data_IF_525627233566
#
_entry.id   IF_525627233566
#
_cell.length_a   1.000
_cell.length_b   1.000
_cell.length_c   1.000
_cell.angle_alpha   90.00
_cell.angle_beta   90.00
_cell.angle_gamma   90.00
#
_symmetry.space_group_name_H-M   'P 1'
#
loop_
_entity.id
_entity.type
_entity.pdbx_description
1 polymer ?
#
# COMPACT_ATOMS: atom_id res chain seq x y z
N UNK A 1 12.51 6.76 -15.75
CA UNK A 1 12.15 5.34 -15.70
C UNK A 1 13.60 4.85 -15.28
N UNK A 2 14.78 4.58 -16.29
CA UNK A 2 15.28 3.49 -16.28
C UNK A 2 16.86 4.28 -14.48
N UNK A 3 16.90 5.55 -14.45
CA UNK A 3 17.28 5.35 -12.54
C UNK A 3 16.44 5.06 -11.90
N UNK A 4 14.90 4.72 -12.00
CA UNK A 4 14.01 4.29 -10.79
C UNK A 4 14.23 2.65 -10.54
N UNK A 5 14.42 2.37 -11.87
CA UNK A 5 14.63 0.84 -11.97
C UNK A 5 15.77 0.45 -11.47
N UNK A 6 17.10 1.41 -11.40
CA UNK A 6 18.42 0.85 -11.14
C UNK A 6 18.45 1.40 -9.36
N UNK A 7 17.59 2.20 -9.12
CA UNK A 7 17.34 2.93 -7.49
C UNK A 7 16.22 1.07 -7.09
N UNK A 8 15.20 0.71 -7.80
CA UNK A 8 14.86 -0.09 -6.85
C UNK A 8 15.57 -2.02 -6.88
N UNK A 9 16.33 -2.05 -7.86
CA UNK A 9 17.03 -2.95 -8.30
C UNK A 9 18.38 -2.96 -7.38
N UNK A 10 19.04 -1.67 -6.68
CA UNK A 10 19.93 -1.45 -5.91
C UNK A 10 19.03 -1.65 -4.07
N UNK A 11 17.46 -1.39 -4.15
CA UNK A 11 17.36 -1.46 -2.75
C UNK A 11 17.06 -2.94 -2.34
N UNK A 12 16.97 -2.44 -0.91
CA UNK A 12 17.27 -4.27 -0.01
C UNK A 12 15.79 -4.77 0.07
N UNK A 13 15.01 -3.81 0.22
CA UNK A 13 13.84 -4.70 0.37
C UNK A 13 13.48 -5.13 -1.00
N UNK A 14 13.42 -4.75 -2.47
CA UNK A 14 12.99 -5.26 -3.38
C UNK A 14 13.49 -6.42 -3.47
N UNK A 15 15.17 -6.52 -3.68
CA UNK A 15 15.88 -7.61 -3.53
C UNK A 15 15.42 -9.18 -2.62
N UNK A 16 15.14 -8.65 -1.49
CA UNK A 16 14.32 -9.75 -0.35
C UNK A 16 12.77 -10.23 -0.81
N UNK A 17 12.25 -9.33 -1.28
CA UNK A 17 10.73 -9.80 -1.58
C UNK A 17 10.07 -9.65 -3.06
N UNK A 18 11.21 -9.79 -3.66
CA UNK A 18 10.62 -9.76 -5.50
C UNK A 18 10.95 -11.56 -5.45
N UNK A 19 10.08 -12.60 -6.53
CA UNK A 19 9.90 -13.85 -6.25
C UNK A 19 10.99 -14.35 -6.66
N UNK A 20 11.60 -15.20 -5.93
CA UNK A 20 12.75 -15.99 -6.23
C UNK A 20 12.73 -16.77 -7.53
N UNK A 21 14.33 -16.62 -8.67
CA UNK A 21 14.07 -17.04 -9.65
C UNK A 21 14.47 -19.09 -10.09
N UNK A 22 14.05 -19.78 -10.58
CA UNK A 22 15.17 -21.11 -10.49
C UNK A 22 16.93 -20.86 -10.71
N UNK A 23 17.19 -21.48 -10.49
CA UNK A 23 18.47 -21.28 -11.05
C UNK A 23 19.12 -21.19 -12.25
N UNK A 24 19.65 -20.52 -12.58
CA UNK A 24 19.93 -20.03 -14.02
C UNK A 24 18.90 -19.81 -15.15
N UNK A 25 18.03 -19.04 -14.15
CA UNK A 25 16.66 -18.53 -15.09
C UNK A 25 16.60 -17.53 -14.96
N UNK A 26 16.67 -16.14 -16.14
CA UNK A 26 16.62 -14.82 -15.85
C UNK A 26 15.22 -14.15 -16.31
N UNK A 27 15.06 -13.32 -15.06
CA UNK A 27 13.55 -12.53 -15.17
C UNK A 27 12.95 -12.13 -16.73
N UNK A 28 11.87 -12.56 -17.34
CA UNK A 28 11.58 -12.48 -18.50
C UNK A 28 10.71 -10.72 -18.16
N UNK A 29 11.58 -9.88 -19.25
CA UNK A 29 10.89 -8.56 -19.36
C UNK A 29 9.79 -8.48 -20.22
N UNK A 30 8.17 -7.91 -20.24
CA UNK A 30 7.52 -7.71 -20.85
C UNK A 30 6.64 -6.04 -20.40
N UNK A 31 6.87 -5.58 -21.90
CA UNK A 31 6.60 -3.79 -21.63
C UNK A 31 5.31 -4.20 -22.04
N UNK A 32 4.18 -3.49 -21.51
CA UNK A 32 2.51 -3.60 -21.47
C UNK A 32 2.38 -1.83 -21.74
N UNK A 33 2.16 -1.36 -23.50
CA UNK A 33 1.53 -0.11 -23.23
C UNK A 33 0.37 0.11 -23.87
N UNK A 34 0.23 1.10 -23.93
CA UNK A 34 -1.52 1.69 -24.50
C UNK A 34 -1.99 0.87 -25.99
N UNK A 35 -2.73 0.26 -25.23
CA UNK A 35 -3.59 -0.66 -26.96
C UNK A 35 -3.35 -2.60 -26.99
N UNK A 36 -2.13 -2.31 -26.08
CA UNK A 36 -1.93 -3.69 -25.89
C UNK A 36 -2.97 -4.49 -25.54
N UNK A 37 -3.37 -6.16 -25.60
CA UNK A 37 -4.09 -6.95 -25.09
C UNK A 37 -3.96 -6.87 -23.90
N UNK A 38 -3.16 -6.94 -23.09
CA UNK A 38 -2.86 -7.25 -21.26
C UNK A 38 -2.61 -5.80 -20.75
N UNK A 39 -3.03 -4.51 -21.48
CA UNK A 39 -3.08 -3.05 -20.75
C UNK A 39 -4.57 -3.22 -20.14
N UNK A 40 -4.33 -2.81 -18.75
CA UNK A 40 -6.16 -3.39 -18.07
C UNK A 40 -6.64 -1.87 -18.10
N UNK A 41 -7.88 -1.77 -18.47
CA UNK A 41 -8.77 -1.20 -18.77
C UNK A 41 -8.60 0.40 -17.38
N UNK A 42 -9.04 1.57 -17.41
CA UNK A 42 -9.10 2.23 -16.87
C UNK A 42 -9.44 2.82 -15.19
N UNK A 43 -10.24 1.33 -14.77
CA UNK A 43 -10.82 0.95 -13.80
C UNK A 43 -10.21 -0.14 -13.01
N UNK A 44 -9.28 -1.15 -14.06
CA UNK A 44 -8.91 -2.09 -13.72
C UNK A 44 -7.75 -2.34 -12.91
N UNK A 45 -6.90 -2.81 -12.24
CA UNK A 45 -5.80 -3.27 -11.77
C UNK A 45 -5.42 -4.02 -12.67
N UNK A 46 -3.86 -4.02 -12.93
CA UNK A 46 -3.21 -4.94 -13.71
C UNK A 46 -3.08 -6.37 -13.52
N UNK A 47 -2.91 -7.56 -13.83
CA UNK A 47 -3.22 -8.85 -13.60
C UNK A 47 -3.98 -9.22 -13.00
N UNK A 48 -5.16 -8.86 -12.53
CA UNK A 48 -6.41 -9.47 -12.57
C UNK A 48 -7.50 -9.91 -13.84
N UNK A 49 -7.66 -11.11 -13.38
CA UNK A 49 -8.21 -12.50 -13.95
C UNK A 49 -7.72 -12.45 -15.53
N UNK A 50 -6.63 -12.40 -15.80
CA UNK A 50 -5.44 -12.41 -16.96
C UNK A 50 -4.63 -13.98 -16.44
N UNK A 51 -3.84 -14.27 -17.58
CA UNK A 51 -2.91 -15.15 -16.98
C UNK A 51 -1.76 -14.62 -17.48
N UNK A 52 -0.47 -14.95 -16.75
CA UNK A 52 0.73 -14.39 -17.14
C UNK A 52 1.67 -15.21 -16.98
N UNK A 53 2.77 -14.53 -17.75
CA UNK A 53 4.15 -15.87 -17.59
C UNK A 53 4.63 -15.71 -16.77
N UNK A 54 5.40 -16.90 -16.17
CA UNK A 54 5.87 -17.16 -14.73
C UNK A 54 7.08 -16.65 -15.12
N UNK A 55 8.03 -16.11 -13.76
CA UNK A 55 9.23 -15.85 -14.15
C UNK A 55 9.18 -14.46 -14.58
N UNK A 56 8.26 -13.51 -14.85
CA UNK A 56 7.90 -12.51 -15.34
C UNK A 56 8.17 -10.88 -14.92
N UNK A 57 8.77 -9.66 -15.23
CA UNK A 57 8.32 -8.43 -14.96
C UNK A 57 7.99 -8.00 -16.21
N UNK A 58 6.27 -7.40 -15.53
CA UNK A 58 5.77 -6.75 -16.59
C UNK A 58 5.85 -5.56 -16.05
N UNK A 59 6.54 -4.50 -17.06
CA UNK A 59 6.58 -3.06 -17.13
C UNK A 59 4.89 -2.55 -17.49
N UNK A 60 4.10 -1.85 -17.17
CA UNK A 60 2.73 -1.25 -17.62
C UNK A 60 2.77 0.00 -17.21
N UNK A 61 2.43 0.31 -18.61
CA UNK A 61 2.86 1.54 -18.83
C UNK A 61 1.68 2.73 -18.00
N UNK A 62 2.21 3.64 -17.64
CA UNK A 62 1.55 4.40 -16.05
C UNK A 62 1.26 3.66 -14.76
N UNK A 63 1.71 2.46 -14.42
CA UNK A 63 0.79 1.77 -13.81
C UNK A 63 2.33 1.77 -12.79
N UNK A 64 3.36 0.64 -13.02
CA UNK A 64 4.79 0.43 -12.63
C UNK A 64 4.93 -0.52 -13.27
N UNK A 65 5.65 -1.66 -12.14
CA UNK A 65 6.20 -2.66 -12.19
C UNK A 65 5.59 -3.46 -11.86
N UNK A 66 5.59 -5.19 -12.34
CA UNK A 66 4.71 -6.25 -11.76
C UNK A 66 5.78 -7.27 -11.73
N UNK A 67 5.58 -8.39 -10.88
CA UNK A 67 6.59 -9.26 -10.86
C UNK A 67 6.08 -10.21 -10.43
N UNK A 68 5.83 -11.72 -11.33
CA UNK A 68 5.34 -13.08 -10.96
C UNK A 68 6.29 -14.33 -10.59
N UNK A 69 6.17 -15.07 -9.58
CA UNK A 69 6.43 -15.75 -9.83
C UNK A 69 6.19 -17.05 -10.75
N UNK A 70 6.88 -18.62 -10.12
CA UNK A 70 7.02 -19.74 -11.05
C UNK A 70 5.60 -20.15 -11.91
N UNK A 71 4.51 -19.55 -10.96
CA UNK A 71 3.03 -19.88 -10.95
C UNK A 71 2.31 -19.27 -12.32
N UNK A 72 2.74 -17.86 -12.83
CA UNK A 72 2.57 -16.64 -13.09
C UNK A 72 1.83 -15.80 -12.20
N UNK A 73 1.34 -16.05 -11.14
CA UNK A 73 0.87 -15.18 -9.99
C UNK A 73 1.94 -14.03 -9.77
N UNK A 74 1.06 -13.10 -9.59
CA UNK A 74 1.75 -11.39 -8.73
C UNK A 74 2.34 -11.54 -8.07
N UNK A 75 3.32 -11.25 -7.61
CA UNK A 75 3.56 -11.61 -5.25
C UNK A 75 4.64 -10.16 -5.29
N UNK A 76 4.93 -9.58 -6.11
CA UNK A 76 5.80 -8.36 -5.61
C UNK A 76 5.21 -7.26 -6.55
N UNK A 77 4.81 -6.04 -6.57
CA UNK A 77 4.84 -4.75 -6.97
C UNK A 77 4.78 -3.18 -7.00
N UNK A 78 6.38 -3.14 -7.82
CA UNK A 78 6.73 -1.56 -7.99
C UNK A 78 6.06 -0.42 -8.52
N UNK A 79 5.33 0.37 -7.54
CA UNK A 79 4.66 1.15 -7.92
C UNK A 79 4.48 2.68 -6.93
N UNK A 80 4.57 3.83 -8.45
CA UNK A 80 4.25 5.02 -7.99
C UNK A 80 2.79 5.56 -7.33
N UNK A 81 3.02 6.21 -6.51
CA UNK A 81 1.44 6.74 -5.64
C UNK A 81 1.36 8.24 -6.39
N UNK A 82 0.56 8.89 -5.77
CA UNK A 82 -0.69 9.57 -6.26
C UNK A 82 0.36 11.15 -5.78
N UNK A 83 1.25 10.66 -4.77
CA UNK A 83 2.32 11.87 -4.65
C UNK A 83 3.09 11.66 -5.72
N UNK A 84 3.92 10.57 -6.03
CA UNK A 84 4.97 10.94 -7.18
C UNK A 84 4.09 10.91 -8.77
N UNK A 85 2.89 10.37 -8.38
CA UNK A 85 2.77 11.13 -9.88
C UNK A 85 2.38 12.05 -9.89
N UNK A 86 1.57 12.80 -9.27
CA UNK A 86 1.28 14.41 -9.00
C UNK A 86 2.44 15.40 -9.08
N UNK A 87 3.65 15.24 -8.28
CA UNK A 87 5.18 15.42 -8.44
C UNK A 87 5.27 15.35 -10.15
N UNK A 88 5.30 14.75 -10.49
CA UNK A 88 5.98 14.34 -12.14
C UNK A 88 4.93 14.94 -13.22
N UNK A 89 3.71 14.89 -12.84
CA UNK A 89 2.57 14.62 -14.12
C UNK A 89 2.12 16.84 -13.96
N UNK A 90 2.14 16.88 -12.78
CA UNK A 90 1.43 18.44 -12.40
C UNK A 90 -0.01 18.27 -12.25
N UNK A 91 -1.02 19.46 -11.58
CA UNK A 91 -2.15 19.15 -11.46
C UNK A 91 -3.37 18.85 -12.40
N UNK A 92 -3.05 18.96 -13.31
CA UNK A 92 -4.11 18.36 -14.87
C UNK A 92 -4.42 16.84 -15.14
N UNK A 93 -3.97 16.14 -14.30
CA UNK A 93 -4.44 14.21 -14.33
C UNK A 93 -4.36 14.05 -12.99
N UNK A 94 -5.77 13.32 -13.24
CA UNK A 94 -6.17 12.94 -11.89
C UNK A 94 -4.39 11.81 -11.47
N UNK A 95 -3.91 11.75 -10.12
CA UNK A 95 -2.25 11.01 -10.47
C UNK A 95 -3.03 10.05 -9.63
N UNK A 96 -3.77 9.40 -9.19
CA UNK A 96 -4.37 8.28 -8.28
C UNK A 96 -4.31 6.76 -9.52
N UNK A 97 -2.89 6.06 -8.85
CA UNK A 97 -3.22 4.75 -9.23
C UNK A 97 -4.22 3.75 -8.98
N UNK A 98 -4.43 3.36 -10.00
CA UNK A 98 -5.86 2.20 -9.50
C UNK A 98 -5.45 0.68 -8.72
N UNK A 99 -4.16 0.75 -9.31
CA UNK A 99 -3.38 -0.46 -8.58
C UNK A 99 -3.38 -0.45 -7.33
N UNK A 100 -3.17 0.36 -6.50
CA UNK A 100 -2.81 0.91 -5.27
C UNK A 100 -4.42 1.31 -4.45
N UNK A 101 -5.64 1.40 -5.28
CA UNK A 101 -6.82 1.63 -4.67
C UNK A 101 -7.21 0.40 -4.70
N UNK A 102 -7.49 -0.64 -5.19
CA UNK A 102 -8.31 -2.12 -5.12
C UNK A 102 -6.77 -2.93 -5.87
N UNK A 103 -5.35 -2.99 -4.68
CA UNK A 103 -4.79 -4.04 -4.59
C UNK A 103 -4.99 -5.44 -5.05
N UNK A 104 -3.74 -6.30 -5.57
CA UNK A 104 -4.67 -7.63 -5.65
C UNK A 104 -3.97 -8.31 -4.33
N UNK A 105 -4.78 -9.29 -4.10
CA UNK A 105 -4.32 -10.36 -3.05
C UNK A 105 -3.25 -11.44 -3.02
N UNK A 106 -2.50 -11.35 -1.83
CA UNK A 106 -1.46 -11.49 -1.70
C UNK A 106 -0.03 -11.66 -2.19
N UNK A 107 0.32 -10.04 -2.19
CA UNK A 107 0.59 -9.80 -3.50
C UNK A 107 1.75 -8.19 -2.17
N UNK A 108 2.92 -8.37 -2.07
CA UNK A 108 3.73 -7.42 -1.94
C UNK A 108 3.92 -6.26 -2.29
N UNK A 109 3.92 -4.67 -2.01
CA UNK A 109 4.12 -3.44 -2.81
C UNK A 109 5.12 -2.88 -2.41
N UNK A 110 5.94 -2.29 -3.17
CA UNK A 110 6.28 -1.07 -3.04
C UNK A 110 6.31 -0.13 -3.39
N UNK A 111 6.10 0.95 -2.91
CA UNK A 111 4.98 2.21 -3.53
C UNK A 111 6.61 3.47 -3.34
N UNK A 112 6.47 4.09 -4.18
CA UNK A 112 7.69 5.40 -4.32
C UNK A 112 8.68 5.31 -3.91
N UNK A 113 9.35 3.70 -3.60
CA UNK A 113 10.44 3.48 -3.17
C UNK A 113 10.91 3.60 -1.46
N UNK A 114 9.63 3.56 -1.01
CA UNK A 114 9.77 4.01 0.73
C UNK A 114 9.07 3.39 1.35
N UNK A 115 7.57 2.96 0.72
CA UNK A 115 6.67 2.25 1.86
C UNK A 115 6.15 1.09 1.06
N UNK A 116 6.33 -0.36 1.84
CA UNK A 116 6.01 -1.13 1.53
C UNK A 116 5.02 -1.48 2.51
N UNK A 117 3.72 -2.32 1.44
CA UNK A 117 2.18 -2.84 1.70
C UNK A 117 2.44 -4.28 1.46
N UNK A 118 2.06 -4.88 2.77
CA UNK A 118 2.14 -6.57 2.33
C UNK A 118 0.06 -6.68 2.22
N UNK A 119 -0.39 -7.22 1.14
CA UNK A 119 -2.27 -7.95 1.20
C UNK A 119 -2.34 -8.93 1.45
N UNK A 120 -3.36 -9.50 2.32
CA UNK A 120 -3.81 -10.35 2.11
C UNK A 120 -4.72 -11.20 1.63
N UNK A 121 -5.39 -12.11 1.61
CA UNK A 121 -6.12 -13.57 0.38
C UNK A 121 -7.22 -12.16 -0.29
N UNK A 122 -7.63 -11.51 0.68
CA UNK A 122 -8.60 -10.21 -0.01
C UNK A 122 -8.06 -8.77 -0.20
N UNK A 123 -6.90 -8.78 -0.34
CA UNK A 123 -6.53 -7.68 -0.86
C UNK A 123 -6.00 -6.48 0.13
N UNK A 124 -6.39 -6.86 1.18
CA UNK A 124 -6.48 -5.81 2.31
C UNK A 124 -4.90 -5.86 3.05
N UNK A 125 -4.59 -4.52 3.19
CA UNK A 125 -3.05 -4.11 3.83
C UNK A 125 -3.40 -4.88 5.43
N UNK A 126 -2.16 -5.71 5.39
CA UNK A 126 -2.30 -6.51 6.54
C UNK A 126 -0.60 -6.02 7.72
N UNK A 127 0.04 -5.42 6.58
CA UNK A 127 1.52 -5.16 7.09
C UNK A 127 1.79 -4.15 6.41
N UNK A 128 2.78 -2.79 6.67
CA UNK A 128 3.52 -1.66 6.44
C UNK A 128 4.61 -1.72 6.87
N UNK A 129 5.48 -1.40 5.98
CA UNK A 129 6.94 -1.07 6.31
C UNK A 129 7.76 0.16 5.85
N UNK A 130 8.44 0.97 6.56
CA UNK A 130 8.68 1.90 5.61
C UNK A 130 9.95 2.25 6.24
N UNK A 131 11.35 2.11 5.47
CA UNK A 131 13.00 2.51 5.71
C UNK A 131 12.99 3.47 5.03
N UNK A 132 14.33 4.53 5.37
CA UNK A 132 14.82 5.35 4.76
C UNK A 132 13.79 6.93 4.02
N UNK A 133 12.56 6.66 5.09
CA UNK A 133 11.65 7.70 4.94
C UNK A 133 11.87 9.08 5.40
N UNK A 134 11.58 10.13 4.25
CA UNK A 134 11.48 12.04 5.25
C UNK A 134 10.51 12.29 5.39
N UNK A 135 10.79 13.62 5.87
CA UNK A 135 9.57 14.47 6.07
C UNK A 135 9.44 14.96 4.59
N UNK A 136 8.10 14.41 4.24
CA UNK A 136 7.97 14.63 2.52
C UNK A 136 7.70 16.19 2.06
N UNK A 137 8.71 16.39 1.08
CA UNK A 137 8.43 17.81 0.23
C UNK A 137 7.03 17.90 0.00
N UNK A 138 6.53 16.77 -0.53
CA UNK A 138 5.45 16.93 -1.58
C UNK A 138 4.41 15.70 -1.61
N UNK A 139 2.98 16.36 -1.09
CA UNK A 139 1.70 15.32 -0.53
C UNK A 139 1.01 15.78 -1.16
N UNK A 140 0.25 14.88 -1.26
CA UNK A 140 -1.34 14.67 -1.87
C UNK A 140 -2.55 14.22 -0.99
N UNK A 141 -3.40 14.26 -0.64
CA UNK A 141 -4.51 13.87 0.04
C UNK A 141 -5.80 13.71 -0.97
N UNK A 142 -6.89 12.80 -0.76
CA UNK A 142 -8.05 12.79 -1.06
C UNK A 142 -8.93 12.37 -0.07
N UNK A 143 -9.40 13.61 0.07
CA UNK A 143 -10.62 13.95 0.83
C UNK A 143 -12.20 13.08 0.53
N UNK A 144 -11.87 12.83 -0.38
CA UNK A 144 -13.28 11.62 -1.38
C UNK A 144 -12.71 10.03 -0.84
N UNK A 145 -11.44 9.72 -1.22
CA UNK A 145 -11.08 8.81 -0.53
C UNK A 145 -11.14 8.43 1.42
N UNK A 146 -10.74 9.36 1.91
CA UNK A 146 -10.64 9.17 2.82
C UNK A 146 -12.40 9.18 4.12
N UNK A 147 -13.14 10.04 3.28
CA UNK A 147 -15.02 10.14 3.54
C UNK A 147 -15.56 8.80 3.19
N UNK A 148 -14.70 8.23 1.81
CA UNK A 148 -15.44 6.78 1.23
C UNK A 148 -15.12 5.38 2.33
N UNK A 149 -13.63 5.60 3.17
CA UNK A 149 -12.93 4.76 3.51
C UNK A 149 -13.43 4.91 5.46
N UNK A 150 -13.33 6.46 5.31
CA UNK A 150 -13.90 6.23 6.84
C UNK A 150 -15.64 5.43 7.03
N UNK A 151 -16.19 5.99 6.32
CA UNK A 151 -17.75 5.17 5.89
C UNK A 151 -17.85 4.11 6.26
N UNK A 152 -17.06 3.13 5.85
CA UNK A 152 -16.55 1.77 5.73
C UNK A 152 -16.58 1.48 7.24
N UNK A 153 -15.96 1.97 8.20
CA UNK A 153 -16.26 1.84 9.95
C UNK A 153 -17.65 2.38 10.58
N UNK A 154 -18.45 2.46 9.52
CA UNK A 154 -19.73 3.00 10.05
C UNK A 154 -19.90 4.51 10.18
N UNK A 155 -21.45 4.54 10.75
CA UNK A 155 -22.48 6.13 10.81
C UNK A 155 -21.35 7.31 11.11
N UNK A 156 -20.53 7.29 11.95
CA UNK A 156 -19.77 8.22 12.90
C UNK A 156 -18.89 7.65 13.81
N UNK A 157 -17.43 8.11 14.30
CA UNK A 157 -16.58 7.92 15.14
C UNK A 157 -14.99 7.51 14.12
N UNK A 158 -15.67 6.81 13.26
CA UNK A 158 -14.33 6.57 12.22
C UNK A 158 -13.97 7.61 11.09
N UNK A 159 -12.67 7.93 10.37
CA UNK A 159 -12.11 8.61 9.50
C UNK A 159 -11.08 7.69 8.70
N UNK A 160 -11.28 7.93 7.43
CA UNK A 160 -10.18 7.55 6.78
C UNK A 160 -8.57 7.66 7.14
N UNK A 161 -8.14 7.19 8.00
CA UNK A 161 -7.00 7.53 8.62
C UNK A 161 -6.06 6.74 8.05
N UNK A 162 -4.65 7.29 7.36
CA UNK A 162 -3.43 6.84 7.16
C UNK A 162 -2.80 6.18 7.65
N UNK A 163 -2.17 4.35 6.88
CA UNK A 163 -1.33 3.91 7.78
C UNK A 163 -0.08 4.27 7.64
N UNK A 164 0.97 5.37 6.60
CA UNK A 164 1.52 5.80 6.39
C UNK A 164 1.19 7.05 6.15
N UNK A 165 1.80 8.15 7.60
CA UNK A 165 1.24 9.68 7.23
C UNK A 165 1.25 10.56 6.16
N UNK A 166 0.60 11.21 5.48
CA UNK A 166 0.97 11.76 4.69
C UNK A 166 2.03 12.90 4.89
N UNK A 167 2.18 13.04 5.94
CA UNK A 167 3.55 13.62 6.19
C UNK A 167 4.84 13.64 6.01
N UNK A 168 4.98 12.24 5.87
CA UNK A 168 5.78 11.26 5.13
C UNK A 168 5.93 11.52 3.55
N UNK A 169 5.17 11.26 3.03
CA UNK A 169 4.82 11.38 1.77
C UNK A 169 3.24 10.11 1.53
N UNK A 170 3.33 9.43 2.25
CA UNK A 170 2.47 8.38 2.27
C UNK A 170 1.07 8.66 1.46
N UNK A 171 0.60 7.82 0.44
CA UNK A 171 -0.21 8.42 -0.71
C UNK A 171 -1.51 7.92 0.30
N UNK A 172 -2.56 8.52 -0.94
CA UNK A 172 -3.91 8.74 -0.42
C UNK A 172 -4.97 8.12 -1.08
N UNK A 173 -3.86 6.93 -1.77
CA UNK A 173 -5.07 5.70 -1.92
C UNK A 173 -5.10 4.56 -0.99
N UNK A 174 -5.80 3.43 -1.12
CA UNK A 174 -7.01 2.58 -0.59
C UNK A 174 -5.96 1.94 0.36
N UNK A 175 -4.98 1.64 -0.56
CA UNK A 175 -3.38 0.48 0.09
C UNK A 175 -3.34 0.81 1.44
N UNK A 176 -3.07 2.20 1.92
CA UNK A 176 -2.36 3.30 2.57
C UNK A 176 -4.03 4.01 3.67
N UNK A 177 -4.84 3.74 3.25
CA UNK A 177 -5.99 4.65 3.92
C UNK A 177 -7.05 3.37 4.41
N UNK A 178 -7.49 3.57 5.62
CA UNK A 178 -8.12 2.53 6.60
C UNK A 178 -9.30 2.73 7.46
N UNK A 179 -10.34 2.68 7.60
CA UNK A 179 -11.04 3.06 8.73
C UNK A 179 -10.58 3.21 10.04
N UNK A 180 -10.37 4.05 10.50
CA UNK A 180 -9.59 3.90 11.82
C UNK A 180 -10.24 5.03 12.63
N UNK A 181 -10.44 4.95 14.21
CA UNK A 181 -11.37 5.97 15.02
C UNK A 181 -10.85 7.25 15.23
N UNK A 182 -11.60 8.31 14.91
CA UNK A 182 -11.29 9.64 15.30
C UNK A 182 -10.02 9.91 16.59
N UNK A 183 -10.15 9.12 17.54
CA UNK A 183 -9.74 9.10 19.04
C UNK A 183 -8.24 8.89 18.96
N UNK A 184 -8.67 7.33 17.86
CA UNK A 184 -6.54 7.27 17.57
C UNK A 184 -5.98 7.84 16.45
N UNK A 185 -6.65 8.01 15.71
CA UNK A 185 -6.30 8.99 14.14
C UNK A 185 -5.66 10.25 14.39
N UNK A 186 -6.65 11.04 15.34
CA UNK A 186 -6.39 12.62 15.46
C UNK A 186 -6.01 12.71 16.45
N UNK A 187 -5.56 13.92 16.52
CA UNK A 187 -4.74 15.07 18.35
C UNK A 187 -5.07 14.35 19.78
N UNK A 188 -4.85 12.91 19.83
CA UNK A 188 -5.07 12.59 20.88
C UNK A 188 -3.65 11.53 21.96
N UNK A 189 -3.80 11.32 22.89
CA UNK A 189 -2.22 10.60 23.83
C UNK A 189 -2.04 9.73 23.03
N UNK A 190 -2.90 8.90 23.04
CA UNK A 190 -2.32 7.37 22.17
C UNK A 190 -2.81 7.87 20.68
N UNK A 191 -2.12 8.17 19.84
CA UNK A 191 -2.15 8.44 18.38
C UNK A 191 -1.48 7.80 17.29
N UNK A 192 -2.38 7.80 16.38
CA UNK A 192 -0.88 7.94 15.12
C UNK A 192 -0.57 9.48 14.93
N UNK A 193 -1.22 10.35 15.28
CA UNK A 193 -1.00 12.13 15.11
C UNK A 193 0.32 12.29 15.72
N UNK A 194 -0.08 11.36 17.42
CA UNK A 194 1.08 11.72 17.84
C UNK A 194 2.62 10.79 17.76
N UNK A 195 2.67 9.55 17.05
CA UNK A 195 3.94 8.84 16.63
C UNK A 195 4.08 9.34 15.72
N UNK A 196 3.14 9.98 14.65
CA UNK A 196 3.92 11.00 13.76
C UNK A 196 4.23 11.88 13.60
N UNK A 197 4.06 13.10 14.87
CA UNK A 197 4.85 13.82 15.55
C UNK A 197 6.20 13.47 16.41
N UNK A 198 6.08 12.73 16.98
CA UNK A 198 7.25 11.80 17.11
C UNK A 198 8.44 10.95 16.21
N UNK A 199 7.76 10.75 15.27
CA UNK A 199 8.83 10.49 14.27
C UNK A 199 9.09 11.60 13.20
N UNK A 200 8.40 12.44 12.96
CA UNK A 200 9.06 13.79 12.74
C UNK A 200 10.07 14.65 13.11
N UNK A 201 9.99 14.56 14.65
CA UNK A 201 10.98 15.08 15.20
C UNK A 201 12.26 14.66 15.92
N UNK A 202 12.32 12.98 15.61
CA UNK A 202 13.59 12.24 15.27
C UNK A 202 13.87 11.41 14.19
N UNK A 203 13.38 12.26 13.23
CA UNK A 203 13.38 11.57 11.64
C UNK A 203 14.50 10.73 11.54
N UNK A 204 16.05 11.33 11.84
CA UNK A 204 17.36 11.57 11.50
C UNK A 204 18.10 10.01 12.36
N UNK A 205 16.43 9.62 13.38
CA UNK A 205 17.44 8.03 14.18
C UNK A 205 16.28 6.92 13.72
N UNK A 206 15.39 7.72 13.26
CA UNK A 206 14.19 6.24 13.13
C UNK A 206 14.94 5.95 11.45
N UNK A 207 14.96 4.35 11.73
CA UNK A 207 15.56 3.57 10.45
C UNK A 207 14.75 2.52 10.09
N UNK A 208 13.70 2.22 10.89
CA UNK A 208 12.66 1.19 10.42
C UNK A 208 11.27 1.50 11.03
N UNK A 209 9.90 1.29 10.38
CA UNK A 209 8.77 1.25 10.95
C UNK A 209 8.31 0.26 10.78
N UNK A 210 7.22 -0.45 11.49
CA UNK A 210 6.59 -1.17 10.88
C UNK A 210 4.87 -1.74 11.91
N UNK A 211 3.99 -1.23 10.74
CA UNK A 211 3.10 -1.49 11.22
C UNK A 211 2.02 -2.58 10.93
N UNK A 212 1.72 -3.48 12.17
CA UNK A 212 0.64 -4.88 11.48
C UNK A 212 -0.89 -4.30 11.98
N UNK A 213 -1.18 -4.39 10.43
CA UNK A 213 -2.80 -4.06 10.91
C UNK A 213 -3.57 -5.86 10.83
N UNK A 214 -4.12 -5.49 11.84
CA UNK A 214 -4.81 -6.83 12.83
C UNK A 214 -6.58 -6.75 12.33
N UNK A 215 -6.94 -7.76 11.67
CA UNK A 215 -8.61 -7.92 11.74
C UNK A 215 -9.06 -9.33 12.31
N UNK A 216 -10.21 -9.21 12.84
CA UNK A 216 -10.93 -10.27 13.36
C UNK A 216 -11.52 -11.10 12.25
N UNK A 217 -11.70 -10.79 11.19
CA UNK A 217 -12.23 -11.93 10.20
C UNK A 217 -11.29 -12.48 9.11
N UNK A 218 -11.69 -13.52 8.44
CA UNK A 218 -10.94 -13.93 7.16
C UNK A 218 -12.30 -13.79 6.28
N UNK A 219 -12.35 -13.10 5.22
CA UNK A 219 -12.92 -13.05 3.70
C UNK A 219 -13.03 -14.18 3.29
N UNK A 220 -14.61 -14.75 2.89
CA UNK A 220 -14.97 -15.57 2.35
C UNK A 220 -14.42 -15.02 0.78
N UNK A 221 -13.64 -15.13 -0.24
CA UNK A 221 -13.59 -13.97 -1.10
C UNK A 221 -13.04 -15.41 -2.31
N UNK A 222 -12.93 -14.52 -3.36
CA UNK A 222 -12.54 -15.94 -4.67
C UNK A 222 -10.88 -15.29 -5.27
N UNK A 223 -10.28 -16.49 -5.53
CA UNK A 223 -8.65 -16.16 -6.04
C UNK A 223 -9.10 -14.56 -6.31
N UNK A 224 -8.29 -13.95 -6.44
CA UNK A 224 -7.97 -12.56 -7.04
C UNK A 224 -8.82 -11.66 -7.23
N UNK A 225 -9.93 -11.60 -6.25
CA UNK A 225 -10.75 -10.50 -5.84
C UNK A 225 -10.52 -9.52 -5.38
N UNK A 226 -11.67 -8.62 -5.65
CA UNK A 226 -11.50 -7.14 -5.33
C UNK A 226 -11.71 -6.73 -3.96
N UNK A 227 -11.06 -5.56 -3.37
CA UNK A 227 -11.44 -4.97 -2.00
C UNK A 227 -13.44 -4.66 -1.99
N UNK A 228 -13.35 -4.21 -3.32
CA UNK A 228 -14.81 -3.41 -3.61
C UNK A 228 -16.00 -4.79 -3.22
N UNK A 229 -15.30 -5.95 -3.30
CA UNK A 229 -16.17 -7.46 -3.06
C UNK A 229 -16.66 -7.64 -1.71
N UNK A 230 -15.95 -7.06 -1.17
CA UNK A 230 -16.09 -6.66 0.74
C UNK A 230 -17.56 -6.48 0.85
N UNK A 231 -17.82 -5.50 0.67
CA UNK A 231 -19.07 -4.97 0.27
C UNK A 231 -19.11 -3.34 1.07
N UNK A 232 -19.56 -2.94 1.26
CA UNK A 232 -19.95 -1.33 2.41
C UNK A 232 -20.22 -1.78 3.58
N UNK A 233 -20.36 -0.93 4.46
CA UNK A 233 -20.57 -0.93 5.67
C UNK A 233 -22.11 -1.08 5.94
N UNK A 234 -22.74 -2.11 6.79
CA UNK A 234 -24.21 -2.29 6.96
C UNK A 234 -24.59 -0.78 7.75
N UNK A 235 -25.70 -0.33 7.41
CA UNK A 235 -26.40 1.05 8.24
C UNK A 235 -26.24 0.87 9.77
N UNK A 236 -25.10 1.96 10.26
CA UNK A 236 -24.83 2.45 11.92
C UNK A 236 -23.87 0.82 12.27
N UNK A 237 -22.98 0.02 11.57
CA UNK A 237 -22.31 -0.99 12.05
C UNK A 237 -20.85 -0.76 11.04
N UNK A 238 -19.92 -1.26 11.18
CA UNK A 238 -18.71 -1.58 10.83
C UNK A 238 -18.75 -2.42 10.04
N UNK A 239 -18.40 -2.46 8.56
CA UNK A 239 -17.84 -3.67 7.56
C UNK A 239 -16.65 -4.54 8.71
N UNK A 240 -16.74 -5.35 9.42
CA UNK A 240 -16.03 -6.20 9.93
C UNK A 240 -15.00 -6.74 9.16
N UNK A 241 -14.89 -6.86 7.93
CA UNK A 241 -13.74 -7.34 6.75
C UNK A 241 -13.04 -6.23 6.21
N UNK A 242 -13.29 -4.73 6.10
CA UNK A 242 -13.01 -3.70 5.90
C UNK A 242 -12.28 -2.48 6.87
N UNK A 243 -12.89 -3.00 8.04
CA UNK A 243 -12.25 -2.58 9.81
C UNK A 243 -11.22 -3.12 10.38
N UNK A 244 -10.08 -2.63 10.19
CA UNK A 244 -9.14 -2.92 11.20
C UNK A 244 -9.90 -3.19 12.64
N UNK A 245 -9.14 -4.31 13.11
CA UNK A 245 -9.13 -4.39 15.52
C UNK A 245 -8.49 -3.56 15.57
N UNK A 246 -7.38 -3.85 15.48
CA UNK A 246 -5.98 -3.27 16.12
C UNK A 246 -5.04 -2.80 14.76
N UNK A 247 -3.73 -2.00 15.49
CA UNK A 247 -2.97 -1.61 14.60
C UNK A 247 -1.53 -1.42 15.64
N UNK A 248 -0.32 -2.50 15.34
CA UNK A 248 0.72 -2.47 16.52
C UNK A 248 1.52 -2.16 15.34
N UNK A 249 2.26 -1.24 16.05
CA UNK A 249 3.52 -0.26 15.62
C UNK A 249 4.94 -0.57 16.30
N UNK A 250 5.53 -0.76 15.88
CA UNK A 250 6.98 -1.06 15.92
C UNK A 250 8.05 -0.05 15.10
N UNK A 251 9.23 0.01 15.88
CA UNK A 251 9.95 0.84 15.23
C UNK A 251 11.73 0.53 15.37
N UNK A 252 12.42 0.87 14.56
CA UNK A 252 14.08 0.77 15.15
C UNK A 252 14.61 2.40 15.38
N UNK A 253 14.73 2.52 15.99
CA UNK A 253 15.95 3.99 16.76
C UNK A 253 17.09 3.57 17.07
N UNK A 254 17.90 4.45 16.38
CA UNK A 254 19.20 4.03 16.58
C UNK A 254 19.61 3.23 16.90
N UNK A 255 19.51 1.80 15.91
CA UNK A 255 19.64 0.38 15.97
C UNK A 255 18.99 -0.13 17.10
N UNK A 256 18.05 -0.12 17.85
CA UNK A 256 17.33 -0.35 19.07
C UNK A 256 15.71 -0.39 18.28
N UNK A 257 15.52 -1.54 18.34
CA UNK A 257 13.88 -2.25 18.11
C UNK A 257 13.02 -1.30 19.55
N UNK A 258 12.20 -0.63 19.23
CA UNK A 258 11.22 -0.28 20.73
C UNK A 258 10.04 -1.18 20.84
N UNK A 259 9.49 -1.19 21.80
CA UNK A 259 8.35 -1.79 22.59
C UNK A 259 7.10 -1.70 21.69
N UNK A 260 6.34 -2.57 20.70
CA UNK A 260 5.26 -1.70 19.80
C UNK A 260 4.35 -1.23 21.05
N UNK A 261 3.33 -0.23 20.29
CA UNK A 261 2.83 0.69 20.77
C UNK A 261 1.12 -0.33 19.74
N UNK A 262 0.12 -0.76 20.92
CA UNK A 262 -0.82 -0.75 20.29
C UNK A 262 -2.47 -0.27 20.10
N UNK A 263 -2.65 0.44 18.89
CA UNK A 263 -3.90 0.84 19.01
C UNK A 263 -5.43 -0.12 18.73
N UNK A 264 -5.86 0.09 19.57
CA UNK A 264 -6.88 -0.49 19.71
C UNK A 264 -8.57 0.72 18.80
N UNK A 265 -8.96 -0.21 17.57
CA UNK A 265 -10.07 0.13 16.52
C UNK A 265 -11.79 0.46 16.32
#
# INVERSE_FOLDING_TARGET
MEQRRVAGDADGFNRAHRPELPEGVERRRVDVSVGDALMPGARTPFGRGVDLEPNAVYHVEGRGDYYTDASGQIRHAELSSAVERFHVWGERVNPMNKDLNDPLPNVTYTVDGTFHYTTDGAGRTVLVEADGFEVAQWRKRSKSMQAQIGKLGGDSGYQGGHLAGSRFGGGPEEINVWPMREGINGNYVSSFYRLEDYFAKNIGNIEKIVIDVKYNTIPDVAPGGSLNDLGPSDTGTPNPDRTPESYHVSWEENGVVQTPQRFTN
#
